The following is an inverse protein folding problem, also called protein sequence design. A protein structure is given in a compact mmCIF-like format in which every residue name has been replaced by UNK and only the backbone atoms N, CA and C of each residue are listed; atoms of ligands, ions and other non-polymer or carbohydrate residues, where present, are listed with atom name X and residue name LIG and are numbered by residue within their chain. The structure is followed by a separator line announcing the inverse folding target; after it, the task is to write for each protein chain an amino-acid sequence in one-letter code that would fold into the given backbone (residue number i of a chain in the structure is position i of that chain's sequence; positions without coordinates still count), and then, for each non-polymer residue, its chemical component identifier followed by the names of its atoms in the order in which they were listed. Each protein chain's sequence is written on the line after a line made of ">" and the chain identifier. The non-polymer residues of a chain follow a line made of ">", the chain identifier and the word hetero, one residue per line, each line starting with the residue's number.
data_IF_707994753114
#
_entry.id   IF_707994753114
#
_cell.length_a   1.000
_cell.length_b   1.000
_cell.length_c   1.000
_cell.angle_alpha   90.00
_cell.angle_beta   90.00
_cell.angle_gamma   90.00
#
_symmetry.space_group_name_H-M   'P 1'
#
loop_
_entity.id
_entity.type
_entity.pdbx_description
1 polymer ?
#
# COMPACT_ATOMS: atom_id res chain seq x y z
N UNK A 1 -11.18 -28.54 -1.98
CA UNK A 1 -10.81 -28.42 -3.28
C UNK A 1 -12.24 -28.09 -4.57
N UNK A 2 -11.94 -26.22 -3.96
CA UNK A 2 -12.77 -25.76 -4.83
C UNK A 2 -12.43 -26.24 -6.46
N UNK A 3 -13.58 -26.64 -7.43
CA UNK A 3 -13.11 -26.94 -8.48
C UNK A 3 -13.48 -25.28 -9.37
N UNK A 4 -13.02 -25.22 -9.90
CA UNK A 4 -12.79 -23.92 -10.95
C UNK A 4 -13.96 -23.79 -12.41
N UNK A 5 -14.15 -22.98 -12.87
CA UNK A 5 -15.51 -22.70 -13.22
C UNK A 5 -15.83 -23.26 -14.92
N UNK A 6 -14.37 -23.81 -15.29
CA UNK A 6 -13.89 -24.37 -16.44
C UNK A 6 -14.86 -23.73 -18.02
N UNK A 7 -15.44 -24.73 -18.38
CA UNK A 7 -16.61 -24.48 -19.32
C UNK A 7 -17.58 -23.03 -19.12
N UNK A 8 -17.67 -22.75 -17.75
CA UNK A 8 -19.09 -21.75 -17.18
C UNK A 8 -18.38 -20.54 -17.67
N UNK A 9 -17.14 -20.17 -17.58
CA UNK A 9 -16.56 -19.27 -17.45
C UNK A 9 -16.71 -18.48 -19.14
N UNK A 10 -16.66 -19.26 -20.23
CA UNK A 10 -17.48 -18.65 -22.10
C UNK A 10 -18.74 -18.03 -22.13
N UNK A 11 -19.59 -18.68 -20.82
CA UNK A 11 -21.25 -18.48 -20.73
C UNK A 11 -21.23 -16.97 -20.17
N UNK A 12 -20.40 -17.04 -18.95
CA UNK A 12 -20.28 -15.75 -18.05
C UNK A 12 -19.49 -14.81 -18.63
N UNK A 13 -18.36 -14.52 -19.46
CA UNK A 13 -18.02 -13.76 -20.73
C UNK A 13 -19.35 -13.44 -21.49
N UNK A 14 -20.29 -14.51 -21.78
CA UNK A 14 -20.98 -13.92 -23.08
C UNK A 14 -22.39 -13.25 -22.43
N UNK A 15 -22.48 -13.41 -20.91
CA UNK A 15 -23.64 -13.13 -20.18
C UNK A 15 -24.89 -13.93 -19.90
N UNK A 16 -24.36 -15.31 -20.93
CA UNK A 16 -25.46 -16.57 -20.91
C UNK A 16 -25.76 -17.05 -19.50
N UNK A 17 -25.70 -17.01 -18.58
CA UNK A 17 -25.59 -17.59 -17.27
C UNK A 17 -27.06 -17.04 -16.55
N UNK A 18 -27.97 -17.54 -15.82
CA UNK A 18 -29.09 -17.09 -15.10
C UNK A 18 -28.58 -15.95 -14.00
N UNK A 19 -28.86 -15.18 -13.58
CA UNK A 19 -28.51 -13.83 -12.34
C UNK A 19 -28.06 -14.88 -11.42
N UNK A 20 -28.24 -15.43 -10.66
CA UNK A 20 -28.23 -16.36 -9.80
C UNK A 20 -26.87 -17.56 -9.83
N UNK A 21 -26.83 -17.74 -11.35
CA UNK A 21 -25.34 -18.64 -11.14
C UNK A 21 -24.13 -17.40 -11.71
N UNK A 22 -24.86 -16.28 -12.32
CA UNK A 22 -23.98 -15.36 -12.68
C UNK A 22 -22.93 -15.23 -11.25
N UNK A 23 -24.19 -14.30 -10.44
CA UNK A 23 -23.44 -13.90 -8.89
C UNK A 23 -22.50 -14.65 -8.52
N UNK A 24 -22.56 -16.26 -8.24
CA UNK A 24 -22.25 -17.22 -7.89
C UNK A 24 -20.72 -17.31 -8.49
N UNK A 25 -20.36 -17.40 -9.89
CA UNK A 25 -19.72 -17.31 -10.67
C UNK A 25 -18.74 -16.04 -10.22
N UNK A 26 -19.28 -15.04 -10.15
CA UNK A 26 -18.59 -13.88 -10.17
C UNK A 26 -17.91 -13.64 -8.78
N UNK A 27 -18.74 -14.09 -7.71
CA UNK A 27 -17.94 -14.35 -6.21
C UNK A 27 -16.92 -15.30 -6.59
N UNK A 28 -16.79 -16.70 -7.15
CA UNK A 28 -15.94 -17.01 -7.14
C UNK A 28 -14.62 -16.43 -7.96
N UNK A 29 -15.13 -16.14 -8.67
CA UNK A 29 -13.83 -15.20 -9.82
C UNK A 29 -12.83 -13.91 -8.92
N UNK A 30 -14.00 -13.41 -7.95
CA UNK A 30 -13.25 -12.82 -6.92
C UNK A 30 -12.29 -13.43 -6.18
N UNK A 31 -12.42 -14.38 -5.30
CA UNK A 31 -11.44 -15.14 -5.16
C UNK A 31 -10.28 -15.86 -5.67
N UNK A 32 -10.59 -16.26 -6.85
CA UNK A 32 -9.85 -17.16 -7.56
C UNK A 32 -9.53 -16.40 -8.89
N UNK A 33 -7.65 -16.34 -8.97
CA UNK A 33 -7.18 -15.86 -9.47
C UNK A 33 -6.84 -16.65 -11.14
N UNK A 34 -7.00 -17.61 -11.07
CA UNK A 34 -6.76 -18.43 -12.47
C UNK A 34 -8.24 -18.02 -13.15
N UNK A 35 -9.24 -18.29 -12.52
CA UNK A 35 -10.92 -18.02 -13.24
C UNK A 35 -11.20 -16.49 -13.21
N UNK A 36 -10.72 -15.92 -12.87
CA UNK A 36 -10.59 -14.07 -13.33
C UNK A 36 -9.34 -13.92 -14.42
N UNK A 37 -8.10 -14.85 -14.44
CA UNK A 37 -7.14 -14.56 -15.96
C UNK A 37 -8.06 -15.10 -17.14
N UNK A 38 -8.95 -16.17 -16.69
CA UNK A 38 -9.46 -16.55 -17.79
C UNK A 38 -10.89 -16.43 -18.70
N UNK A 39 -11.44 -16.05 -17.45
CA UNK A 39 -13.07 -14.34 -18.10
C UNK A 39 -12.19 -13.51 -18.79
N UNK A 40 -11.38 -12.80 -17.97
CA UNK A 40 -10.17 -11.22 -19.03
C UNK A 40 -9.78 -12.18 -20.02
N UNK A 41 -9.37 -13.39 -20.04
CA UNK A 41 -8.87 -13.59 -21.59
C UNK A 41 -10.48 -13.82 -22.66
N UNK A 42 -11.42 -14.32 -22.12
CA UNK A 42 -12.31 -14.17 -22.95
C UNK A 42 -13.04 -13.27 -23.06
N UNK A 43 -13.25 -12.27 -22.12
CA UNK A 43 -13.90 -11.04 -22.44
C UNK A 43 -12.93 -10.45 -23.85
N UNK A 44 -11.49 -10.59 -23.70
CA UNK A 44 -10.55 -9.72 -24.48
C UNK A 44 -10.36 -10.51 -26.00
N UNK A 45 -10.96 -11.39 -25.72
CA UNK A 45 -11.12 -12.16 -27.14
C UNK A 45 -12.32 -11.70 -27.89
N UNK A 46 -13.82 -11.86 -27.21
CA UNK A 46 -14.56 -11.02 -27.35
C UNK A 46 -15.21 -9.82 -28.01
N UNK A 47 -14.14 -8.54 -27.50
CA UNK A 47 -13.78 -7.68 -27.31
C UNK A 47 -13.42 -7.13 -28.98
N UNK A 48 -12.23 -8.41 -29.10
CA UNK A 48 -11.78 -7.97 -30.89
C UNK A 48 -12.38 -8.78 -31.57
N UNK A 49 -13.19 -9.72 -31.55
CA UNK A 49 -14.21 -10.00 -32.14
C UNK A 49 -15.17 -9.15 -32.89
N UNK A 50 -15.27 -8.81 -32.15
CA UNK A 50 -16.64 -7.46 -32.04
C UNK A 50 -16.23 -6.63 -32.47
N UNK A 51 -14.89 -6.10 -32.31
CA UNK A 51 -14.04 -4.94 -33.23
C UNK A 51 -13.95 -5.32 -34.63
N UNK A 52 -13.39 -6.22 -35.14
CA UNK A 52 -12.69 -6.81 -36.20
C UNK A 52 -13.85 -7.11 -37.42
N UNK A 53 -15.36 -7.11 -36.87
CA UNK A 53 -16.59 -7.16 -38.00
C UNK A 53 -17.68 -5.42 -37.83
N UNK A 54 -17.28 -4.61 -39.13
CA UNK A 54 -17.49 -3.10 -39.33
C UNK A 54 -19.25 -3.70 -39.79
N UNK A 55 -20.23 -4.56 -39.06
CA UNK A 55 -21.92 -4.96 -39.62
C UNK A 55 -22.29 -3.30 -39.17
N UNK A 56 -22.36 -2.51 -40.48
CA UNK A 56 -22.91 -1.66 -40.79
C UNK A 56 -24.44 -1.71 -41.21
N UNK A 57 -25.59 -0.91 -40.54
CA UNK A 57 -26.79 -1.34 -40.63
C UNK A 57 -27.32 -0.79 -41.84
N UNK A 58 -27.94 -0.96 -42.69
CA UNK A 58 -28.62 -0.64 -43.64
C UNK A 58 -29.43 0.41 -43.53
N UNK A 59 -29.19 1.56 -44.69
CA UNK A 59 -30.19 2.87 -44.60
C UNK A 59 -31.56 2.64 -44.08
N UNK A 60 -32.18 1.35 -45.40
CA UNK A 60 -33.91 1.35 -44.79
C UNK A 60 -34.03 0.77 -43.13
N UNK A 61 -33.01 -0.16 -42.57
CA UNK A 61 -32.87 -0.17 -41.34
C UNK A 61 -32.75 0.94 -40.02
N UNK A 62 -31.95 1.62 -40.82
CA UNK A 62 -32.05 2.88 -39.78
C UNK A 62 -32.78 4.04 -39.98
N UNK A 63 -33.59 3.69 -40.68
CA UNK A 63 -34.86 4.52 -41.26
C UNK A 63 -35.83 3.68 -40.35
N UNK A 64 -36.65 2.73 -40.42
CA UNK A 64 -37.34 1.87 -39.83
C UNK A 64 -37.44 2.24 -38.59
N UNK A 65 -35.96 1.91 -37.92
CA UNK A 65 -35.94 2.15 -36.26
C UNK A 65 -36.55 3.47 -35.95
N UNK A 66 -35.84 5.07 -36.89
CA UNK A 66 -36.37 6.12 -35.92
C UNK A 66 -37.88 6.24 -36.31
N UNK A 67 -38.36 5.77 -37.40
CA UNK A 67 -39.59 5.57 -37.84
C UNK A 67 -40.25 4.81 -36.57
N UNK A 68 -39.92 3.82 -36.03
CA UNK A 68 -40.29 2.81 -35.18
C UNK A 68 -40.15 3.27 -33.71
N UNK A 69 -39.06 4.21 -33.32
CA UNK A 69 -38.93 5.40 -32.04
C UNK A 69 -39.76 6.77 -32.00
N UNK A 70 -40.16 6.79 -33.34
CA UNK A 70 -41.28 8.19 -33.27
C UNK A 70 -42.68 7.89 -33.50
N UNK A 71 -42.64 6.49 -33.40
CA UNK A 71 -43.96 5.45 -33.17
C UNK A 71 -44.36 5.27 -31.50
N UNK A 72 -43.49 5.28 -31.06
CA UNK A 72 -43.62 5.23 -29.33
C UNK A 72 -44.52 6.68 -29.06
N UNK A 73 -45.35 6.68 -28.45
CA UNK A 73 -45.69 7.84 -27.63
C UNK A 73 -45.04 8.25 -26.71
N UNK A 74 -44.80 9.55 -26.37
CA UNK A 74 -44.16 10.14 -25.47
C UNK A 74 -44.00 10.19 -24.10
N UNK A 75 -43.50 9.57 -23.30
CA UNK A 75 -43.84 9.21 -22.37
C UNK A 75 -43.93 10.26 -21.12
N UNK A 76 -44.15 11.73 -21.89
CA UNK A 76 -45.07 12.96 -20.85
C UNK A 76 -45.95 12.58 -20.09
N UNK A 77 -46.33 12.48 -18.57
CA UNK A 77 -47.17 11.94 -18.00
C UNK A 77 -47.76 10.49 -17.84
N UNK A 78 -46.96 9.74 -18.51
CA UNK A 78 -47.31 7.55 -17.89
C UNK A 78 -46.13 7.83 -16.97
N UNK A 79 -46.71 7.62 -15.52
CA UNK A 79 -45.55 7.37 -14.07
C UNK A 79 -45.36 5.69 -14.32
N UNK A 80 -45.70 5.05 -15.52
CA UNK A 80 -44.97 3.84 -15.51
C UNK A 80 -43.83 3.66 -16.66
N UNK A 81 -44.08 4.42 -17.40
CA UNK A 81 -42.88 4.62 -18.72
C UNK A 81 -41.95 5.87 -18.67
N UNK A 82 -42.44 6.49 -17.72
CA UNK A 82 -41.21 8.22 -17.08
C UNK A 82 -40.18 7.43 -16.32
N UNK A 83 -38.62 7.82 -17.52
CA UNK A 83 -37.68 7.37 -16.25
C UNK A 83 -37.70 7.77 -15.06
N UNK A 84 -37.65 7.39 -13.84
CA UNK A 84 -37.60 7.76 -12.71
C UNK A 84 -36.28 8.90 -12.82
N UNK A 85 -36.16 10.07 -12.90
CA UNK A 85 -35.52 10.59 -12.82
C UNK A 85 -35.30 11.60 -11.65
N UNK A 86 -34.65 10.98 -10.89
CA UNK A 86 -34.54 11.95 -9.51
C UNK A 86 -34.08 12.93 -9.97
N UNK A 87 -35.15 13.98 -9.10
CA UNK A 87 -35.18 15.07 -10.07
C UNK A 87 -35.05 16.41 -8.14
N UNK A 88 -34.19 15.42 -7.29
CA UNK A 88 -34.01 16.43 -6.03
C UNK A 88 -32.86 17.99 -6.15
N UNK A 89 -32.82 18.18 -7.35
CA UNK A 89 -31.97 19.62 -7.32
C UNK A 89 -33.41 20.19 -8.11
N UNK A 90 -33.42 21.51 -7.83
CA UNK A 90 -34.13 22.13 -8.30
C UNK A 90 -33.24 23.33 -9.36
N UNK A 91 -33.97 23.51 -10.14
CA UNK A 91 -33.14 24.91 -11.06
C UNK A 91 -33.92 26.36 -11.29
N UNK A 92 -32.82 27.60 -11.02
CA UNK A 92 -33.36 28.78 -10.71
C UNK A 92 -33.66 29.72 -12.00
N UNK A 93 -34.42 30.60 -12.10
CA UNK A 93 -35.73 30.77 -12.95
C UNK A 93 -35.57 31.95 -13.88
N UNK A 94 -34.18 32.33 -14.06
CA UNK A 94 -33.70 33.35 -15.22
C UNK A 94 -32.20 33.03 -15.41
N UNK A 95 -32.24 32.67 -17.11
CA UNK A 95 -31.03 32.98 -17.52
C UNK A 95 -30.52 34.35 -17.85
N UNK A 96 -29.96 35.20 -17.82
CA UNK A 96 -29.65 36.09 -18.76
C UNK A 96 -28.52 36.45 -19.41
N UNK A 97 -27.94 36.09 -20.56
CA UNK A 97 -26.60 35.76 -21.97
C UNK A 97 -25.82 37.22 -21.92
N UNK A 98 -25.21 37.46 -21.29
CA UNK A 98 -24.48 38.69 -21.12
C UNK A 98 -22.62 38.27 -21.97
N UNK A 99 -22.75 37.11 -22.99
CA UNK A 99 -21.31 36.67 -24.06
C UNK A 99 -21.22 36.85 -25.55
N UNK A 100 -21.11 37.92 -25.85
CA UNK A 100 -20.85 37.92 -27.28
C UNK A 100 -19.17 37.54 -26.78
N UNK A 101 -18.58 36.12 -27.40
CA UNK A 101 -17.81 36.06 -26.98
C UNK A 101 -16.89 35.33 -27.88
N UNK A 102 -15.93 35.38 -29.04
CA UNK A 102 -14.94 34.97 -30.25
C UNK A 102 -14.58 33.35 -30.04
N UNK A 103 -15.47 32.58 -30.53
CA UNK A 103 -15.53 31.44 -31.08
C UNK A 103 -13.95 30.64 -30.54
N UNK A 104 -13.37 31.41 -31.70
CA UNK A 104 -12.04 30.93 -32.16
C UNK A 104 -10.72 30.92 -31.53
N UNK A 105 -11.33 31.87 -30.68
CA UNK A 105 -9.83 32.60 -29.30
C UNK A 105 -10.34 31.22 -27.87
N UNK A 106 -11.44 30.76 -27.90
CA UNK A 106 -11.81 29.73 -26.79
C UNK A 106 -11.27 28.97 -27.30
N UNK A 107 -11.31 28.10 -28.16
CA UNK A 107 -10.77 26.85 -29.05
C UNK A 107 -9.43 26.59 -28.56
N UNK A 108 -8.72 27.68 -28.82
CA UNK A 108 -6.80 27.61 -28.79
C UNK A 108 -6.44 27.73 -26.92
N UNK A 109 -7.73 28.31 -26.01
CA UNK A 109 -7.23 28.35 -24.59
C UNK A 109 -7.56 26.92 -23.74
N UNK A 110 -8.60 25.89 -24.71
CA UNK A 110 -9.38 24.90 -24.61
C UNK A 110 -8.04 23.67 -24.73
N UNK A 111 -7.21 23.78 -25.60
CA UNK A 111 -6.45 22.97 -26.11
C UNK A 111 -5.25 23.26 -25.38
N UNK A 112 -5.15 25.07 -24.64
CA UNK A 112 -3.64 24.71 -23.64
C UNK A 112 -4.21 24.55 -22.47
N UNK A 113 -5.19 24.60 -21.86
CA UNK A 113 -5.88 24.14 -20.90
C UNK A 113 -5.86 22.22 -20.25
N UNK A 114 -5.70 21.11 -21.86
CA UNK A 114 -6.14 20.38 -22.18
C UNK A 114 -4.88 19.86 -21.83
N UNK A 115 -3.92 20.42 -22.75
CA UNK A 115 -2.23 19.98 -21.95
C UNK A 115 -1.70 20.27 -20.50
N UNK A 116 -2.30 20.79 -19.71
CA UNK A 116 -2.42 21.15 -18.35
C UNK A 116 -2.91 20.21 -17.69
N UNK A 117 -3.79 19.75 -17.60
CA UNK A 117 -4.96 18.75 -17.36
C UNK A 117 -4.63 17.08 -17.36
N UNK A 118 -3.74 16.78 -18.57
CA UNK A 118 -2.97 15.56 -18.74
C UNK A 118 -2.25 15.94 -18.06
N UNK A 119 -1.02 16.67 -17.83
CA UNK A 119 0.10 16.77 -16.64
C UNK A 119 -0.43 17.06 -15.33
N UNK A 120 -1.36 16.96 -15.12
CA UNK A 120 -2.02 17.01 -13.56
C UNK A 120 -2.55 15.78 -13.34
N UNK A 121 -3.00 15.04 -14.17
CA UNK A 121 -3.70 13.28 -14.05
C UNK A 121 -2.53 12.80 -13.67
N UNK A 122 -1.62 12.80 -14.58
CA UNK A 122 0.17 12.36 -14.69
C UNK A 122 0.51 12.37 -13.45
N UNK A 123 0.41 12.96 -13.17
CA UNK A 123 1.01 13.88 -11.81
C UNK A 123 0.26 13.34 -10.50
N UNK A 124 -0.99 12.97 -10.60
CA UNK A 124 -1.85 12.87 -9.66
C UNK A 124 -1.70 11.12 -9.30
N UNK A 125 -1.70 10.47 -10.41
CA UNK A 125 -1.76 8.82 -10.63
C UNK A 125 -0.60 8.64 -10.16
N UNK A 126 0.72 9.62 -10.16
CA UNK A 126 1.91 8.67 -9.76
C UNK A 126 2.41 9.21 -8.37
N UNK A 127 1.53 9.98 -8.01
CA UNK A 127 1.20 10.23 -6.58
C UNK A 127 0.74 9.96 -5.72
N UNK A 128 -0.38 8.82 -6.21
CA UNK A 128 -1.38 8.16 -5.80
C UNK A 128 -0.22 7.01 -5.55
N UNK A 129 0.08 6.47 -6.58
CA UNK A 129 1.05 5.23 -6.94
C UNK A 129 2.33 4.98 -5.70
N UNK A 130 3.09 6.19 -5.67
CA UNK A 130 3.98 6.28 -4.71
C UNK A 130 3.83 6.65 -3.48
N UNK A 131 2.84 6.82 -3.33
CA UNK A 131 1.84 6.81 -1.63
C UNK A 131 1.51 5.26 -1.45
N UNK A 132 0.97 4.91 -2.21
CA UNK A 132 0.54 3.43 -1.91
C UNK A 132 2.38 2.19 -2.00
N UNK A 133 2.80 2.76 -2.53
CA UNK A 133 4.69 2.10 -2.78
C UNK A 133 5.12 2.80 -0.87
N UNK A 134 5.13 4.06 -0.74
CA UNK A 134 5.26 4.76 0.39
C UNK A 134 4.76 4.02 1.66
N UNK A 135 4.08 2.95 2.06
CA UNK A 135 3.65 2.75 2.59
C UNK A 135 4.27 1.72 3.39
N UNK A 136 5.20 1.98 4.66
CA UNK A 136 5.95 1.10 5.23
C UNK A 136 5.49 0.12 5.66
N UNK A 137 6.36 -1.19 5.21
CA UNK A 137 5.32 -2.46 5.72
C UNK A 137 5.26 -2.32 7.16
N UNK A 138 4.24 -3.16 7.43
CA UNK A 138 4.08 -3.42 8.96
C UNK A 138 4.67 -4.69 9.39
N UNK A 139 5.39 -4.24 10.89
CA UNK A 139 5.92 -5.49 11.14
C UNK A 139 5.69 -5.94 12.49
N UNK A 140 5.16 -7.25 12.46
CA UNK A 140 4.71 -8.05 13.76
C UNK A 140 6.14 -8.82 14.36
N UNK A 141 6.53 -8.20 15.28
CA UNK A 141 7.61 -9.14 16.59
C UNK A 141 7.10 -10.20 16.34
N UNK A 142 7.99 -11.22 16.47
CA UNK A 142 7.45 -12.31 17.69
C UNK A 142 7.89 -12.44 18.81
N UNK A 143 6.57 -12.65 19.52
CA UNK A 143 6.56 -12.69 21.01
C UNK A 143 6.88 -13.67 21.33
N UNK A 144 7.11 -15.17 20.73
CA UNK A 144 7.71 -16.34 21.56
C UNK A 144 8.87 -16.10 22.13
N UNK A 145 8.80 -17.20 23.32
CA UNK A 145 10.27 -17.10 23.70
C UNK A 145 11.22 -17.79 23.39
N UNK A 146 10.77 -19.14 22.62
CA UNK A 146 11.72 -19.35 21.46
C UNK A 146 12.32 -19.00 20.53
N UNK A 147 11.79 -17.91 20.36
CA UNK A 147 12.17 -17.25 19.11
C UNK A 147 13.54 -16.07 19.52
N UNK A 148 13.11 -15.14 20.88
CA UNK A 148 14.15 -14.40 21.80
C UNK A 148 15.14 -15.60 22.29
N UNK A 149 15.27 -16.95 22.50
CA UNK A 149 16.09 -17.41 22.89
C UNK A 149 16.98 -18.04 21.50
N UNK A 150 16.09 -18.29 20.54
CA UNK A 150 17.49 -18.52 19.23
C UNK A 150 18.00 -17.50 18.81
N UNK A 151 17.38 -15.93 18.91
CA UNK A 151 18.03 -14.69 18.66
C UNK A 151 19.25 -14.88 19.84
N UNK A 152 19.36 -14.93 20.61
CA UNK A 152 20.23 -14.93 21.68
C UNK A 152 21.37 -15.82 21.38
N UNK A 153 20.49 -17.29 21.12
CA UNK A 153 21.97 -18.12 20.82
C UNK A 153 22.47 -18.39 19.56
N UNK A 154 21.98 -17.31 18.73
CA UNK A 154 22.57 -16.90 17.27
C UNK A 154 23.75 -15.92 17.12
N UNK A 155 23.77 -14.96 18.53
CA UNK A 155 25.13 -13.85 18.63
C UNK A 155 25.87 -14.93 19.00
N UNK A 156 26.22 -15.84 19.55
CA UNK A 156 27.18 -16.16 20.15
C UNK A 156 28.16 -17.52 18.97
N UNK A 157 27.38 -17.69 18.03
CA UNK A 157 27.69 -18.36 16.69
C UNK A 157 28.16 -17.43 16.03
N UNK A 158 28.39 -16.25 15.55
CA UNK A 158 28.11 -15.38 14.75
C UNK A 158 29.04 -14.69 14.55
N UNK A 159 30.29 -15.59 13.59
CA UNK A 159 31.60 -14.84 12.98
C UNK A 159 31.16 -14.23 11.55
N UNK A 160 30.66 -12.89 11.97
CA UNK A 160 30.38 -11.97 10.55
C UNK A 160 31.56 -10.87 10.57
N UNK A 161 32.10 -10.53 8.88
CA UNK A 161 32.81 -9.59 8.85
C UNK A 161 32.40 -8.42 9.55
N UNK A 162 33.46 -7.63 10.63
CA UNK A 162 33.30 -6.30 11.17
C UNK A 162 32.56 -5.02 10.10
N UNK A 163 31.43 -4.68 10.36
CA UNK A 163 31.40 -3.15 9.93
C UNK A 163 31.92 -1.77 10.94
N UNK A 164 32.37 -1.32 10.40
CA UNK A 164 32.50 -0.37 11.23
C UNK A 164 31.39 0.77 11.79
N UNK A 165 31.14 1.06 13.12
CA UNK A 165 30.05 1.89 13.42
C UNK A 165 29.84 3.17 12.23
N UNK A 166 30.94 3.37 12.07
CA UNK A 166 30.87 4.79 11.23
C UNK A 166 30.23 4.10 9.61
N UNK A 167 29.68 2.68 9.37
CA UNK A 167 29.23 2.43 8.16
C UNK A 167 27.57 2.93 8.53
N UNK A 168 27.26 3.14 9.78
CA UNK A 168 25.38 3.22 10.27
C UNK A 168 24.93 4.35 9.82
N UNK A 169 25.59 5.62 10.41
CA UNK A 169 25.03 6.57 9.26
C UNK A 169 24.25 7.28 8.47
N UNK A 170 24.73 6.30 6.88
CA UNK A 170 24.39 6.83 6.00
C UNK A 170 23.52 5.30 5.47
N UNK A 171 23.19 4.15 6.14
CA UNK A 171 21.57 3.44 5.86
C UNK A 171 20.61 4.15 6.11
N UNK A 172 20.45 4.58 7.21
CA UNK A 172 18.84 4.92 7.77
C UNK A 172 18.64 3.99 9.35
N UNK A 173 19.39 3.31 9.49
CA UNK A 173 19.21 2.22 10.82
C UNK A 173 19.37 3.64 11.70
N UNK A 174 18.87 3.42 13.15
CA UNK A 174 19.42 3.98 14.50
C UNK A 174 20.71 3.96 15.07
N UNK A 175 21.18 4.68 15.54
CA UNK A 175 22.89 4.44 15.85
C UNK A 175 22.76 4.67 17.18
N UNK A 176 22.96 3.99 18.07
CA UNK A 176 23.48 4.10 19.39
C UNK A 176 24.03 5.21 19.47
N UNK A 177 23.61 6.22 20.55
CA UNK A 177 24.09 7.67 20.81
C UNK A 177 25.28 7.42 21.71
N UNK A 178 25.36 6.45 22.63
CA UNK A 178 26.65 6.02 23.82
C UNK A 178 25.81 4.79 24.35
N UNK A 179 26.64 3.49 24.65
CA UNK A 179 26.40 2.33 24.88
C UNK A 179 27.44 2.64 26.28
N UNK A 180 25.95 1.31 27.33
CA UNK A 180 26.18 1.52 28.77
C UNK A 180 27.96 1.29 29.11
N UNK A 181 28.19 1.23 30.39
CA UNK A 181 29.91 0.78 30.64
C UNK A 181 30.17 -0.68 30.59
N UNK A 182 30.93 -0.94 29.80
CA UNK A 182 31.57 -2.34 29.69
C UNK A 182 30.92 -2.67 28.56
N UNK A 183 29.97 -2.22 27.73
CA UNK A 183 29.14 -2.82 26.32
C UNK A 183 29.43 -2.33 25.58
N UNK A 184 30.15 -3.03 23.87
CA UNK A 184 30.66 -2.75 23.12
C UNK A 184 30.19 -3.30 21.85
N UNK A 185 29.99 -2.36 20.81
CA UNK A 185 29.65 -3.87 19.44
C UNK A 185 30.25 -4.28 19.11
N UNK A 186 29.64 -5.67 19.21
CA UNK A 186 30.57 -7.01 19.01
C UNK A 186 30.50 -7.28 17.27
N UNK A 187 29.24 -7.00 16.36
CA UNK A 187 28.88 -7.48 14.92
C UNK A 187 27.93 -6.32 15.13
N UNK A 188 27.85 -5.73 13.38
CA UNK A 188 26.64 -5.00 13.05
C UNK A 188 26.64 -6.10 11.67
N UNK A 189 25.67 -6.21 11.16
CA UNK A 189 24.97 -7.08 9.75
C UNK A 189 24.14 -6.16 9.55
N UNK A 190 24.21 -5.27 8.34
CA UNK A 190 22.98 -4.68 7.55
C UNK A 190 22.85 -4.76 6.39
N UNK A 191 21.89 -5.35 6.38
CA UNK A 191 21.28 -5.41 4.68
C UNK A 191 20.51 -4.32 4.09
N UNK A 192 19.64 -4.58 2.95
CA UNK A 192 18.40 -3.11 2.53
C UNK A 192 17.49 -2.87 3.28
N UNK A 193 17.40 -3.72 4.20
CA UNK A 193 15.96 -3.32 5.29
C UNK A 193 15.65 -3.53 6.41
N UNK A 194 16.95 -4.68 6.79
CA UNK A 194 16.78 -4.78 8.28
C UNK A 194 18.09 -4.38 8.72
N UNK A 195 18.70 -4.29 9.72
CA UNK A 195 19.95 -4.62 10.46
C UNK A 195 20.42 -5.01 11.93
N UNK A 196 21.01 -5.99 12.18
CA UNK A 196 21.42 -6.44 13.19
C UNK A 196 22.80 -5.85 14.25
N UNK A 197 22.69 -5.42 15.37
CA UNK A 197 23.71 -4.76 16.35
C UNK A 197 23.99 -6.34 17.18
N UNK A 198 24.56 -6.76 17.60
CA UNK A 198 25.36 -7.79 18.28
C UNK A 198 26.34 -6.99 19.33
N UNK A 199 25.70 -6.52 20.94
CA UNK A 199 26.58 -5.86 21.66
C UNK A 199 26.73 -7.08 22.71
N UNK A 200 28.18 -6.65 23.30
CA UNK A 200 29.07 -7.77 24.12
C UNK A 200 29.01 -6.84 25.23
N UNK A 201 28.50 -7.61 26.82
CA UNK A 201 28.79 -6.32 27.86
C UNK A 201 29.05 -7.10 29.60
N UNK A 202 29.48 -7.14 30.37
CA UNK A 202 29.58 -7.93 31.50
C UNK A 202 28.17 -8.64 32.14
N UNK A 203 27.13 -8.13 31.93
CA UNK A 203 25.61 -9.03 32.31
C UNK A 203 25.22 -9.62 31.18
N UNK A 204 25.87 -9.93 29.99
CA UNK A 204 25.27 -10.75 28.76
C UNK A 204 24.99 -10.25 27.62
N UNK A 205 24.88 -11.17 26.49
CA UNK A 205 25.15 -10.08 25.33
C UNK A 205 23.97 -9.59 25.21
N UNK A 206 23.88 -8.90 24.16
CA UNK A 206 22.27 -8.15 23.70
C UNK A 206 22.07 -7.98 22.33
N UNK A 207 21.06 -8.16 21.90
CA UNK A 207 20.94 -8.51 20.09
C UNK A 207 19.91 -7.27 20.16
N UNK A 208 20.48 -5.78 19.51
CA UNK A 208 19.19 -4.88 18.82
C UNK A 208 19.38 -5.34 17.09
N UNK A 209 17.68 -5.84 17.16
CA UNK A 209 17.43 -6.04 15.61
C UNK A 209 16.83 -4.61 14.95
N UNK A 210 16.79 -4.15 14.02
CA UNK A 210 16.36 -3.31 13.14
C UNK A 210 15.60 -3.49 11.88
N UNK A 211 14.41 -3.19 11.66
CA UNK A 211 13.25 -3.36 10.36
C UNK A 211 12.98 -2.22 9.87
N UNK A 212 13.06 -1.88 8.42
CA UNK A 212 12.47 -0.53 8.15
C UNK A 212 10.88 -1.26 7.93
N UNK A 213 10.22 -0.56 8.24
CA UNK A 213 8.76 -0.90 8.61
C UNK A 213 8.07 -0.15 9.68
N UNK A 214 6.49 -0.28 10.14
CA UNK A 214 5.76 0.75 11.18
C UNK A 214 5.65 -0.90 11.69
N UNK A 215 6.09 -0.70 13.45
CA UNK A 215 5.19 -1.19 14.45
C UNK A 215 3.83 -1.33 14.31
N UNK A 216 3.31 -2.72 14.04
CA UNK A 216 1.71 -3.36 14.20
C UNK A 216 1.38 -2.61 15.73
N UNK A 217 0.24 -2.44 15.58
CA UNK A 217 -0.50 -2.36 17.26
C UNK A 217 -0.37 -3.54 17.58
N UNK A 218 0.28 -3.68 18.93
CA UNK A 218 0.61 -4.49 19.85
C UNK A 218 -0.47 -4.63 21.12
N UNK A 219 -0.65 -5.46 21.03
CA UNK A 219 -1.72 -5.72 22.28
C UNK A 219 -0.93 -6.31 24.04
N UNK A 220 0.10 -5.39 24.39
CA UNK A 220 0.65 -5.65 25.61
C UNK A 220 0.73 -4.33 26.10
N UNK A 221 1.82 -4.67 27.70
CA UNK A 221 2.23 -3.28 28.56
C UNK A 221 3.36 -2.78 27.73
N UNK A 222 2.89 -1.09 27.35
CA UNK A 222 4.08 -0.27 27.25
C UNK A 222 4.35 0.35 28.25
N UNK A 223 5.65 0.21 28.26
CA UNK A 223 6.07 1.58 29.65
C UNK A 223 7.05 2.43 28.52
N UNK A 224 6.86 3.63 29.26
CA UNK A 224 8.04 4.38 28.74
C UNK A 224 9.65 4.21 29.90
N UNK A 225 10.23 4.71 28.32
CA UNK A 225 11.86 4.77 28.73
C UNK A 225 12.21 6.08 28.75
N UNK A 226 11.93 6.51 30.26
CA UNK A 226 12.89 7.08 30.50
C UNK A 226 12.13 8.53 29.97
N UNK A 227 13.36 9.77 30.64
CA UNK A 227 12.65 11.21 29.73
C UNK A 227 13.81 11.24 28.67
N UNK A 228 14.45 10.49 28.40
CA UNK A 228 15.71 10.62 27.49
C UNK A 228 15.53 9.32 26.21
N UNK A 229 14.36 8.35 26.46
CA UNK A 229 14.24 7.55 25.75
C UNK A 229 13.27 7.12 24.83
N UNK A 230 12.76 6.39 23.99
CA UNK A 230 11.27 5.76 23.28
C UNK A 230 10.53 6.21 24.42
N UNK A 231 9.45 7.32 23.69
CA UNK A 231 7.97 7.36 24.39
C UNK A 231 7.42 6.37 25.21
N UNK A 232 7.48 5.32 23.80
CA UNK A 232 6.10 3.88 23.55
C UNK A 232 7.32 2.73 23.34
N UNK A 233 7.83 1.85 24.21
CA UNK A 233 8.28 0.41 24.35
C UNK A 233 7.24 -0.30 24.99
N UNK A 234 6.87 -1.10 23.90
CA UNK A 234 6.35 -2.79 23.86
C UNK A 234 7.07 -3.79 24.72
N UNK A 235 6.73 -4.09 25.74
CA UNK A 235 7.20 -5.09 26.55
C UNK A 235 6.68 -6.57 25.99
N UNK A 236 7.54 -7.56 25.15
CA UNK A 236 7.01 -8.72 24.38
C UNK A 236 6.94 -10.27 25.02
N UNK A 237 8.73 -9.75 26.16
CA UNK A 237 8.68 -10.54 27.07
C UNK A 237 9.88 -10.36 27.81
N UNK A 238 9.83 -10.82 29.32
CA UNK A 238 10.77 -10.45 30.28
C UNK A 238 11.42 -11.50 30.93
N UNK A 239 11.32 -12.97 30.25
CA UNK A 239 12.53 -13.87 30.43
C UNK A 239 12.31 -14.71 28.90
N UNK A 240 14.06 -14.44 28.09
CA UNK A 240 14.60 -13.43 28.43
C UNK A 240 13.41 -11.89 27.88
N UNK A 241 14.54 -10.64 28.59
CA UNK A 241 13.73 -9.36 28.06
C UNK A 241 13.37 -9.36 26.18
N UNK A 242 12.40 -8.98 25.80
CA UNK A 242 12.56 -8.93 24.82
C UNK A 242 11.45 -7.33 24.34
N UNK A 243 11.76 -6.09 23.99
CA UNK A 243 11.34 -4.91 23.91
C UNK A 243 11.39 -4.39 22.35
N UNK A 244 10.53 -3.81 21.97
CA UNK A 244 9.97 -3.37 20.41
C UNK A 244 9.71 -1.73 21.03
N UNK A 245 9.87 -1.21 19.44
CA UNK A 245 9.64 0.40 19.54
C UNK A 245 9.71 0.85 18.39
N UNK A 246 8.97 1.79 17.81
CA UNK A 246 8.88 3.02 16.70
C UNK A 246 10.20 4.21 16.78
N UNK A 247 11.11 3.66 15.93
CA UNK A 247 12.39 4.76 15.93
C UNK A 247 11.88 4.91 14.01
N UNK A 248 11.40 6.52 13.56
CA UNK A 248 11.13 6.79 12.56
C UNK A 248 10.79 5.91 11.99
N UNK A 249 11.74 5.34 10.35
CA UNK A 249 11.04 4.62 9.26
C UNK A 249 11.66 3.08 10.16
N UNK A 250 11.91 2.95 11.10
CA UNK A 250 12.44 1.36 11.85
C UNK A 250 12.04 1.07 12.97
N UNK A 251 11.33 0.20 13.14
CA UNK A 251 10.89 -0.92 13.99
C UNK A 251 12.61 -1.47 14.68
N UNK A 252 12.75 -1.09 15.98
CA UNK A 252 13.98 -1.48 16.69
C UNK A 252 13.54 -2.53 17.68
N UNK A 253 14.11 -3.80 17.57
CA UNK A 253 13.67 -5.01 18.62
C UNK A 253 14.95 -5.25 19.67
N UNK A 254 14.38 -5.21 21.02
CA UNK A 254 16.27 -5.50 21.75
C UNK A 254 15.99 -6.51 22.75
N UNK A 255 16.54 -7.43 22.60
CA UNK A 255 16.85 -8.92 23.06
C UNK A 255 18.28 -9.25 23.78
N UNK A 256 17.31 -9.77 25.21
CA UNK A 256 18.91 -9.45 26.26
C UNK A 256 18.57 -10.52 27.36
N UNK A 257 19.41 -10.75 28.17
CA UNK A 257 19.33 -11.86 29.34
C UNK A 257 19.80 -10.81 30.91
N UNK A 258 20.13 -9.61 30.23
CA UNK A 258 21.26 -8.46 30.80
C UNK A 258 19.86 -8.12 31.66
N UNK A 259 19.77 -6.97 33.30
CA UNK A 259 19.31 -6.94 34.18
C UNK A 259 18.73 -5.86 33.48
N UNK A 260 17.49 -5.44 33.86
CA UNK A 260 16.72 -4.56 33.37
C UNK A 260 17.45 -2.92 33.67
N UNK A 261 17.90 -2.53 34.20
CA UNK A 261 18.71 -1.28 34.24
C UNK A 261 19.95 -0.95 32.93
N UNK A 262 20.38 -2.39 32.75
CA UNK A 262 21.08 -2.53 31.70
C UNK A 262 20.44 -2.23 30.18
N UNK A 263 19.16 -2.86 30.11
CA UNK A 263 18.14 -2.76 29.11
C UNK A 263 17.47 -1.12 29.06
N UNK A 264 17.47 -0.82 30.48
CA UNK A 264 16.87 0.98 30.28
C UNK A 264 17.94 1.39 29.58
N UNK A 265 19.56 1.34 29.69
CA UNK A 265 20.50 2.20 29.55
C UNK A 265 20.20 1.91 27.81
N UNK A 266 20.13 0.74 27.27
CA UNK A 266 20.52 0.39 26.19
C UNK A 266 19.83 0.80 24.98
N UNK A 267 17.77 0.57 25.76
CA UNK A 267 16.86 1.54 25.21
C UNK A 267 16.90 3.26 25.15
N UNK A 268 17.66 3.76 26.04
CA UNK A 268 17.77 5.24 26.26
C UNK A 268 18.99 5.84 25.16
N UNK A 269 20.04 4.68 25.27
CA UNK A 269 20.95 5.02 23.71
C UNK A 269 20.66 5.11 22.40
N UNK A 270 19.15 4.63 22.29
CA UNK A 270 18.47 4.51 20.89
C UNK A 270 17.33 6.23 20.95
N UNK A 271 17.76 7.29 20.19
CA UNK A 271 17.01 8.24 20.42
C UNK A 271 15.59 8.16 19.49
N UNK A 272 14.76 8.54 19.94
CA UNK A 272 13.57 8.78 19.39
C UNK A 272 13.30 9.37 18.25
N UNK A 273 13.31 8.96 16.82
CA UNK A 273 12.67 9.78 16.25
C UNK A 273 11.50 9.33 15.45
N UNK A 274 10.58 10.95 15.19
CA UNK A 274 9.27 10.58 15.20
C UNK A 274 8.68 9.82 13.72
N UNK A 275 7.91 8.83 13.97
CA UNK A 275 7.63 8.67 12.28
C UNK A 275 6.61 9.38 11.52
N UNK A 276 7.14 9.97 10.71
CA UNK A 276 6.67 11.20 9.84
C UNK A 276 5.54 10.23 8.91
N UNK A 277 4.23 10.26 9.37
CA UNK A 277 4.04 9.57 8.56
C UNK A 277 2.94 10.60 7.60
N UNK A 278 3.76 11.71 7.58
CA UNK A 278 2.95 12.90 6.24
C UNK A 278 3.17 12.06 4.87
N UNK A 279 2.18 12.58 3.92
CA UNK A 279 2.09 12.56 2.60
C UNK A 279 3.04 12.46 2.16
N UNK A 280 3.78 14.21 2.09
CA UNK A 280 5.30 14.06 1.28
C UNK A 280 6.42 13.06 1.43
N UNK A 281 6.76 12.79 2.83
CA UNK A 281 7.50 11.94 3.77
C UNK A 281 7.50 10.20 2.40
N UNK A 282 5.76 10.40 3.00
CA UNK A 282 5.29 8.75 1.86
C UNK A 282 5.84 8.77 0.22
N UNK A 283 5.21 9.57 -0.39
CA UNK A 283 5.72 9.54 -1.36
C UNK A 283 7.40 10.12 -1.86
N UNK A 284 7.70 10.36 -1.16
CA UNK A 284 9.89 9.97 -1.13
C UNK A 284 9.85 9.05 -1.00
N UNK A 285 9.54 8.07 0.08
CA UNK A 285 9.50 7.02 0.20
C UNK A 285 9.24 5.40 -0.60
N UNK A 286 7.95 6.05 -1.84
CA UNK A 286 7.69 4.99 -2.73
C UNK A 286 8.04 5.29 -3.90
N UNK A 287 8.81 6.56 -4.01
CA UNK A 287 9.97 7.43 -4.95
C UNK A 287 11.56 6.55 -4.81
N UNK A 288 12.01 6.64 -3.76
CA UNK A 288 13.18 5.87 -3.05
C UNK A 288 12.81 3.96 -3.44
N UNK A 289 11.81 3.57 -3.17
CA UNK A 289 11.75 2.11 -3.51
C UNK A 289 11.85 1.52 -5.01
N UNK A 290 10.94 3.06 -5.67
CA UNK A 290 11.05 2.59 -7.40
C UNK A 290 12.15 2.89 -8.13
N UNK A 291 12.99 3.54 -7.70
CA UNK A 291 14.19 4.15 -7.99
C UNK A 291 15.36 3.00 -7.57
N UNK A 292 15.10 2.48 -5.99
CA UNK A 292 15.82 1.32 -5.91
C UNK A 292 15.92 -0.04 -6.56
N UNK A 293 14.17 -0.44 -7.21
CA UNK A 293 14.17 -1.75 -7.90
C UNK A 293 14.75 -1.13 -9.03
N UNK A 294 15.07 -0.16 -9.67
CA UNK A 294 15.44 0.44 -11.14
C UNK A 294 17.32 -0.42 -10.89
N UNK A 295 18.05 -0.08 -9.63
CA UNK A 295 19.19 -0.29 -9.48
C UNK A 295 19.81 -1.41 -9.11
N UNK A 296 18.75 -2.70 -9.07
CA UNK A 296 19.22 -4.09 -8.49
C UNK A 296 19.57 -4.69 -10.10
N UNK A 297 20.49 -5.47 -10.29
CA UNK A 297 21.01 -5.82 -11.33
C UNK A 297 20.13 -6.68 -11.71
#
# INVERSE_FOLDING_TARGET
>A
MNAHLGDRVSALADGQLPPGEAERALAHVACCPLCSAELESARAARRRLASAADVHPTAELTQRLLDLSASIPPADGDPLRAPERDTGWAAPEAWHTTLTGDVVGAERRRRRRRALLVGAGGAGVLGCALFVLGQAPVVTPDTSRVSALTTLAGSDAAAGEPVSEAGLGGTGFATPSSLPPGYEVAVVRAGATSCVIELTGPDGPVVVRQQVGRLAEQTGASVRAGEAGPGDVVVLSRDPWHVAWQAGDVVVEVTTDAPEDVLAEIVAAFPERDYDAGVLPQITRGWSTVTGALTLP
#
